data_IF_752885090238
#
_entry.id   IF_752885090238
#
_cell.length_a   1.000
_cell.length_b   1.000
_cell.length_c   1.000
_cell.angle_alpha   90.00
_cell.angle_beta   90.00
_cell.angle_gamma   90.00
#
_symmetry.space_group_name_H-M   'P 1'
#
loop_
_entity.id
_entity.type
_entity.pdbx_description
1 polymer ?
#
# COMPACT_ATOMS: atom_id res chain seq x y z
N UNK A 1 -7.51 -10.58 -2.92
CA UNK A 1 -6.19 -10.83 -2.77
C UNK A 1 -5.37 -9.23 -2.25
N UNK A 2 -4.48 -9.99 -1.43
CA UNK A 2 -3.83 -8.74 -0.37
C UNK A 2 -1.98 -8.46 -1.42
N UNK A 3 -2.21 -7.15 -1.77
CA UNK A 3 -0.57 -7.20 -2.49
C UNK A 3 0.11 -6.40 -1.16
N UNK A 4 1.34 -6.70 -1.32
CA UNK A 4 2.39 -6.14 -0.27
C UNK A 4 3.42 -5.47 -0.87
N UNK A 5 3.82 -3.76 -0.78
CA UNK A 5 4.68 -3.45 -1.75
C UNK A 5 6.22 -2.98 -0.92
N UNK A 6 7.15 -3.44 -1.04
CA UNK A 6 8.28 -2.91 -0.21
C UNK A 6 9.35 -2.16 -0.77
N UNK A 7 8.85 -2.26 -2.03
CA UNK A 7 10.02 -1.14 -3.09
C UNK A 7 9.19 -0.25 -3.35
N UNK A 8 9.87 1.12 -3.57
CA UNK A 8 9.37 2.60 -4.29
C UNK A 8 8.39 2.32 -5.38
N UNK A 9 7.11 3.26 -5.13
CA UNK A 9 6.10 3.42 -5.86
C UNK A 9 6.71 3.62 -7.09
N UNK A 10 7.51 4.17 -8.06
CA UNK A 10 7.87 4.09 -9.08
C UNK A 10 9.01 2.83 -9.62
N UNK A 11 9.14 1.92 -9.12
CA UNK A 11 9.96 0.67 -8.95
C UNK A 11 8.88 -0.37 -9.96
N UNK A 12 9.85 -1.45 -10.72
CA UNK A 12 9.40 -2.72 -11.28
C UNK A 12 8.37 -3.27 -10.60
N UNK A 13 8.51 -3.66 -9.69
CA UNK A 13 7.61 -4.27 -8.71
C UNK A 13 6.30 -3.53 -8.57
N UNK A 14 6.32 -2.53 -8.58
CA UNK A 14 4.95 -1.59 -8.06
C UNK A 14 4.29 -1.80 -9.33
N UNK A 15 4.99 -1.33 -10.60
CA UNK A 15 3.93 -1.56 -12.16
C UNK A 15 3.89 -2.84 -11.97
N UNK A 16 4.26 -4.14 -12.21
CA UNK A 16 4.17 -5.21 -11.73
C UNK A 16 2.68 -5.78 -11.10
N UNK A 17 3.23 -4.57 -9.86
CA UNK A 17 1.76 -5.14 -9.07
C UNK A 17 0.42 -4.44 -9.81
N UNK A 18 1.05 -2.79 -10.07
CA UNK A 18 -0.57 -2.48 -10.77
C UNK A 18 -1.03 -2.88 -11.82
N UNK A 19 -0.61 -3.72 -12.62
CA UNK A 19 -1.30 -4.24 -13.41
C UNK A 19 -1.46 -5.61 -13.31
N UNK A 20 -1.37 -5.84 -11.64
CA UNK A 20 -1.97 -7.66 -11.46
C UNK A 20 -3.20 -7.29 -10.67
N UNK A 21 -3.35 -6.06 -9.81
CA UNK A 21 -4.48 -5.56 -9.18
C UNK A 21 -5.63 -6.14 -9.54
N UNK A 22 -6.56 -5.98 -8.95
CA UNK A 22 -7.69 -6.01 -9.59
C UNK A 22 -8.98 -5.83 -8.35
N UNK A 23 -10.47 -5.56 -8.73
CA UNK A 23 -11.46 -4.59 -7.84
C UNK A 23 -11.48 -5.81 -6.88
N UNK A 24 -11.31 -4.77 -5.48
CA UNK A 24 -11.73 -5.67 -4.24
C UNK A 24 -10.60 -6.05 -3.48
N UNK A 25 -9.57 -5.78 -3.89
CA UNK A 25 -8.33 -6.35 -3.71
C UNK A 25 -7.27 -5.10 -2.54
N UNK A 26 -6.66 -5.61 -1.87
CA UNK A 26 -6.18 -4.14 -0.68
C UNK A 26 -4.42 -4.09 -1.01
N UNK A 27 -4.09 -3.35 -1.49
CA UNK A 27 -2.78 -2.75 -1.24
C UNK A 27 -2.33 -2.54 -0.26
N UNK A 28 -0.86 -3.01 0.38
CA UNK A 28 -0.31 -2.32 1.94
C UNK A 28 0.92 -1.98 1.54
N UNK A 29 1.24 -0.75 1.94
CA UNK A 29 2.65 -0.60 1.29
C UNK A 29 3.74 -0.52 2.73
N UNK A 30 4.67 -0.75 2.65
CA UNK A 30 5.78 -1.12 3.77
C UNK A 30 6.95 -0.55 3.19
N UNK A 31 7.72 -0.71 4.32
CA UNK A 31 9.28 0.06 3.94
C UNK A 31 9.52 1.24 2.71
N UNK A 32 9.81 1.01 1.83
CA UNK A 32 10.39 2.16 0.65
C UNK A 32 9.06 1.97 -0.01
N UNK A 33 7.55 1.48 -0.37
CA UNK A 33 6.14 1.51 -0.57
C UNK A 33 5.62 2.76 0.09
N UNK A 34 6.69 3.00 1.11
CA UNK A 34 5.60 4.20 1.65
C UNK A 34 5.94 5.52 1.36
N UNK A 35 6.76 5.28 0.48
CA UNK A 35 7.63 6.72 -0.56
C UNK A 35 5.94 6.73 -1.13
N UNK A 36 5.03 6.25 -1.80
CA UNK A 36 3.89 6.77 -2.72
C UNK A 36 3.26 7.88 -1.75
N UNK A 37 2.95 8.25 -0.45
CA UNK A 37 2.55 9.18 0.02
C UNK A 37 3.16 10.53 -0.26
N UNK A 38 4.53 10.57 -1.19
CA UNK A 38 5.11 11.58 -1.64
C UNK A 38 4.74 12.00 -2.92
N UNK A 39 3.86 11.22 -3.69
CA UNK A 39 3.33 11.68 -5.19
C UNK A 39 2.23 11.24 -4.88
N UNK A 40 1.39 12.15 -5.06
CA UNK A 40 -0.72 12.13 -5.03
C UNK A 40 -0.82 11.75 -6.23
N UNK A 41 -0.25 11.84 -7.18
CA UNK A 41 -0.99 11.20 -9.02
C UNK A 41 -0.29 9.79 -9.03
N UNK A 42 0.14 9.22 -7.93
CA UNK A 42 0.62 7.87 -8.07
C UNK A 42 -0.69 6.78 -8.76
N UNK A 43 -0.59 6.05 -9.70
CA UNK A 43 -1.46 5.16 -9.90
C UNK A 43 -2.31 4.25 -8.97
N UNK A 44 -1.36 4.09 -8.15
CA UNK A 44 -1.70 3.27 -6.99
C UNK A 44 -3.06 3.36 -6.38
N UNK A 45 -3.20 4.79 -6.25
CA UNK A 45 -4.21 5.37 -5.08
C UNK A 45 -5.56 4.99 -5.94
N UNK A 46 -5.81 5.37 -7.70
CA UNK A 46 -6.82 4.94 -7.95
C UNK A 46 -7.30 3.60 -9.08
N UNK A 47 -6.11 2.46 -8.54
CA UNK A 47 -5.99 1.40 -9.53
C UNK A 47 -7.10 1.11 -9.72
N UNK A 48 -8.12 0.49 -9.47
CA UNK A 48 -9.22 -0.11 -9.93
C UNK A 48 -10.47 0.16 -8.98
N UNK A 49 -11.67 0.02 -8.90
CA UNK A 49 -12.76 0.75 -7.55
C UNK A 49 -12.64 -0.95 -7.06
N UNK A 50 -12.81 -0.07 -5.45
CA UNK A 50 -13.31 -0.83 -4.49
C UNK A 50 -11.71 -1.59 -4.02
N UNK A 51 -10.15 -0.52 -4.27
CA UNK A 51 -8.98 -0.93 -4.32
C UNK A 51 -9.11 -0.25 -2.67
N UNK A 52 -8.48 -0.99 -1.39
CA UNK A 52 -8.29 -0.31 -0.81
C UNK A 52 -6.37 0.19 -0.56
N UNK A 53 -6.00 1.26 -0.24
CA UNK A 53 -4.59 0.68 -0.59
C UNK A 53 -4.27 1.62 1.50
N UNK A 54 -3.43 0.63 1.80
CA UNK A 54 -3.22 0.85 3.94
C UNK A 54 -1.55 1.13 3.41
N UNK A 55 -1.31 2.00 4.89
CA UNK A 55 0.36 2.11 4.86
C UNK A 55 0.50 2.06 6.29
N UNK A 56 1.75 1.28 6.07
CA UNK A 56 2.09 0.90 7.47
C UNK A 56 2.03 1.96 8.05
N UNK A 57 1.83 1.91 9.21
CA UNK A 57 2.44 3.24 10.03
C UNK A 57 3.83 3.29 10.83
N UNK A 58 3.72 2.08 11.35
CA UNK A 58 5.80 2.38 11.94
C UNK A 58 6.46 2.87 10.86
N UNK A 59 6.15 2.50 9.61
CA UNK A 59 7.16 2.60 8.46
C UNK A 59 6.74 3.92 8.07
N UNK A 60 5.79 4.95 7.68
CA UNK A 60 5.31 6.38 7.63
C UNK A 60 6.05 7.07 8.40
N UNK A 61 5.81 6.57 9.72
CA UNK A 61 6.52 7.58 10.96
C UNK A 61 7.73 7.23 10.67
N UNK A 62 8.56 6.67 10.81
CA UNK A 62 10.28 6.52 10.50
C UNK A 62 10.25 6.88 9.57
N UNK A 63 9.82 7.08 8.44
CA UNK A 63 10.21 8.67 7.20
C UNK A 63 9.76 9.76 7.40
N UNK A 64 8.99 10.31 8.36
CA UNK A 64 8.37 11.18 8.76
C UNK A 64 7.11 11.65 7.72
N UNK A 65 6.33 10.50 7.29
CA UNK A 65 5.08 10.63 6.45
C UNK A 65 3.98 10.49 6.97
N UNK A 66 3.54 10.08 8.10
CA UNK A 66 2.57 9.93 8.81
C UNK A 66 1.19 11.43 8.75
N UNK A 67 1.83 12.11 8.35
CA UNK A 67 1.14 13.34 8.35
C UNK A 67 0.27 13.52 6.66
N UNK A 68 1.21 13.39 5.78
CA UNK A 68 0.95 13.02 4.49
C UNK A 68 0.20 12.28 4.52
N UNK A 69 -0.01 11.13 5.04
CA UNK A 69 -1.14 9.83 5.02
C UNK A 69 -2.58 10.86 4.59
N UNK A 70 -2.95 11.24 5.57
CA UNK A 70 -4.19 11.65 5.36
C UNK A 70 -4.69 12.62 4.39
N UNK A 71 -4.08 13.04 3.57
CA UNK A 71 -3.87 14.25 2.00
C UNK A 71 -4.43 13.36 1.12
N UNK A 72 -3.51 11.54 1.24
CA UNK A 72 -4.29 10.93 -0.05
C UNK A 72 -5.55 9.69 0.31
N UNK A 73 -6.13 10.00 1.40
CA UNK A 73 -7.15 9.12 2.15
C UNK A 73 -6.67 7.99 2.31
N UNK A 74 -5.41 7.23 2.10
CA UNK A 74 -4.60 6.55 2.68
C UNK A 74 -5.32 6.01 4.03
N UNK A 75 -5.36 4.75 4.47
CA UNK A 75 -5.21 4.15 6.01
C UNK A 75 -4.15 4.03 6.18
N UNK A 76 -3.78 4.33 7.66
CA UNK A 76 -2.75 4.00 8.09
C UNK A 76 -3.04 3.04 9.07
N UNK A 77 -2.07 1.95 9.16
CA UNK A 77 -2.20 0.70 10.23
C UNK A 77 -1.15 -0.11 10.75
N UNK A 78 -1.22 -0.49 11.74
CA UNK A 78 -0.18 -0.41 12.61
C UNK A 78 -0.07 -1.88 12.30
N UNK A 79 0.91 -3.00 13.39
CA UNK A 79 1.19 -3.91 13.14
C UNK A 79 -0.15 -5.07 13.22
N UNK A 80 -0.82 -4.68 14.45
CA UNK A 80 -2.24 -5.31 14.73
C UNK A 80 -3.04 -5.57 13.29
N UNK A 81 -3.40 -3.99 12.49
CA UNK A 81 -4.15 -3.79 11.80
C UNK A 81 -3.70 -4.49 10.17
N UNK A 82 -2.00 -4.91 10.40
CA UNK A 82 -1.19 -5.78 9.29
C UNK A 82 -1.56 -6.86 9.16
N UNK A 83 -1.71 -7.89 10.59
CA UNK A 83 -2.24 -9.14 10.73
C UNK A 83 -3.73 -9.54 10.20
N UNK A 84 -4.16 -8.33 10.88
CA UNK A 84 -5.70 -8.40 10.28
C UNK A 84 -6.15 -8.79 9.02
N UNK A 85 -5.25 -7.27 8.22
CA UNK A 85 -5.97 -7.93 6.59
C UNK A 85 -5.50 -8.86 6.25
N UNK A 86 -4.21 -9.69 6.92
CA UNK A 86 -3.14 -10.90 6.01
C UNK A 86 -4.63 -11.79 6.59
N UNK A 87 -5.75 -11.94 7.46
CA UNK A 87 -6.22 -12.88 8.01
C UNK A 87 -7.79 -12.59 7.11
N UNK A 88 -7.87 -11.28 6.21
CA UNK A 88 -8.98 -10.92 5.78
C UNK A 88 -9.22 -11.88 4.13
N UNK A 89 -8.09 -11.94 3.87
CA UNK A 89 -7.48 -12.32 2.71
C UNK A 89 -7.02 -13.61 1.87
N UNK A 90 -7.60 -14.80 1.32
CA UNK A 90 -7.23 -16.13 1.43
C UNK A 90 -5.66 -16.34 0.87
N UNK A 91 -5.62 -15.14 -0.16
CA UNK A 91 -4.38 -14.96 -1.06
C UNK A 91 -3.34 -13.74 -1.12
N UNK A 92 -2.18 -13.64 -0.61
CA UNK A 92 -1.47 -12.83 -0.43
C UNK A 92 -0.03 -12.45 -1.37
N UNK A 93 0.37 -11.60 -2.18
CA UNK A 93 1.49 -11.31 -2.99
C UNK A 93 2.27 -10.19 -2.51
N UNK A 94 3.66 -10.37 -2.33
CA UNK A 94 5.00 -9.71 -1.86
C UNK A 94 5.12 -9.07 -3.00
N UNK A 95 5.66 -8.09 -3.10
CA UNK A 95 6.34 -7.77 -4.72
C UNK A 95 7.68 -7.07 -4.33
N UNK A 96 8.33 -7.30 -4.85
CA UNK A 96 10.19 -6.58 -4.09
C UNK A 96 10.97 -6.97 -5.39
#
# INVERSE_FOLDING_TARGET
MLHILNKPPHSEAAAQMLSTVTEGDSILLIEDGVQALLYVDWPGWNAKADVNVCVLKEDAVARGLSEVAFRHHATLVDMKGFVELTEQHTKILSWY
#
